data_IF_807640088118
#
_entry.id   IF_807640088118
#
_cell.length_a   1.000
_cell.length_b   1.000
_cell.length_c   1.000
_cell.angle_alpha   90.00
_cell.angle_beta   90.00
_cell.angle_gamma   90.00
#
_symmetry.space_group_name_H-M   'P 1'
#
loop_
_entity.id
_entity.type
_entity.pdbx_description
1 polymer ?
#
# COMPACT_ATOMS: atom_id res chain seq x y z
N UNK A 1 17.87 5.05 0.23
CA UNK A 1 16.20 5.26 0.54
C UNK A 1 15.60 6.04 0.50
N UNK A 2 14.54 6.12 -0.80
CA UNK A 2 13.50 7.06 -0.90
C UNK A 2 12.59 6.86 0.35
N UNK A 3 12.05 7.86 1.23
CA UNK A 3 10.73 7.64 2.42
C UNK A 3 9.75 7.09 1.50
N UNK A 4 9.03 5.96 2.10
CA UNK A 4 7.92 5.70 1.77
C UNK A 4 6.93 6.82 1.75
N UNK A 5 6.32 6.82 0.52
CA UNK A 5 5.36 7.92 0.15
C UNK A 5 3.95 7.34 0.22
N UNK A 6 3.77 6.46 0.89
CA UNK A 6 2.22 5.69 0.77
C UNK A 6 1.99 5.07 -0.90
N UNK A 7 0.99 3.97 -0.66
CA UNK A 7 0.04 3.81 -2.29
C UNK A 7 -0.75 4.74 -2.48
N UNK A 8 -0.05 5.06 -4.14
CA UNK A 8 -0.62 5.34 -4.92
C UNK A 8 -2.18 4.80 -5.73
N UNK A 9 -3.22 5.20 -5.39
CA UNK A 9 -4.43 4.39 -5.74
C UNK A 9 -5.13 4.52 -7.18
N UNK A 10 -4.74 3.13 -7.67
CA UNK A 10 -5.26 2.97 -8.89
C UNK A 10 -6.45 3.28 -9.50
N UNK A 11 -7.46 1.88 -8.79
CA UNK A 11 -9.04 1.77 -8.85
C UNK A 11 -9.80 1.78 -7.34
N UNK A 12 -11.15 2.31 -6.94
CA UNK A 12 -11.23 1.77 -5.80
C UNK A 12 -12.62 1.42 -6.78
N UNK A 13 -12.88 -0.40 -5.77
CA UNK A 13 -14.19 -1.03 -5.90
C UNK A 13 -15.44 -0.38 -6.01
N UNK A 14 -16.42 -0.31 -6.55
CA UNK A 14 -17.86 0.21 -6.67
C UNK A 14 -18.51 -0.89 -5.63
N UNK A 15 -19.18 -0.20 -4.48
CA UNK A 15 -19.49 -0.56 -3.69
C UNK A 15 -18.84 -0.57 -2.37
N UNK A 16 -17.65 -0.18 -2.55
CA UNK A 16 -16.44 -0.30 -1.15
C UNK A 16 -16.52 0.39 -0.35
N UNK A 17 -16.12 0.20 1.10
CA UNK A 17 -16.09 1.14 2.28
C UNK A 17 -15.35 2.28 1.62
N UNK A 18 -13.93 2.26 0.52
CA UNK A 18 -13.19 3.25 0.09
C UNK A 18 -14.09 4.30 -0.88
N UNK A 19 -15.22 3.58 -1.39
CA UNK A 19 -16.24 4.37 -2.15
C UNK A 19 -16.90 5.11 -1.08
N UNK A 20 -17.31 4.60 -0.50
CA UNK A 20 -18.23 5.20 0.66
C UNK A 20 -17.59 6.21 1.26
N UNK A 21 -15.92 6.22 1.72
CA UNK A 21 -15.03 7.38 2.10
C UNK A 21 -15.08 8.49 1.04
N UNK A 22 -15.29 8.20 0.07
CA UNK A 22 -14.80 9.13 -0.82
C UNK A 22 -13.53 9.31 -1.37
N UNK A 23 -12.99 8.24 -1.43
CA UNK A 23 -11.33 7.95 -1.89
C UNK A 23 -11.84 7.67 -3.61
N UNK A 24 -10.75 8.52 -4.42
CA UNK A 24 -10.77 8.73 -5.96
C UNK A 24 -9.27 8.05 -6.25
N UNK A 25 -9.44 7.27 -7.31
CA UNK A 25 -8.36 6.83 -8.17
C UNK A 25 -6.91 8.37 -8.30
N UNK A 26 -5.63 8.05 -7.39
CA UNK A 26 -5.00 9.21 -7.71
C UNK A 26 -4.84 9.74 -5.88
N UNK A 27 -5.35 9.39 -5.23
CA UNK A 27 -5.29 9.32 -3.92
C UNK A 27 -4.14 8.73 -3.58
N UNK A 28 -3.42 8.86 -2.67
CA UNK A 28 -2.25 7.87 -1.87
C UNK A 28 -2.34 7.54 -0.28
N UNK A 29 -2.72 6.15 0.21
CA UNK A 29 -2.98 5.76 1.64
C UNK A 29 -1.29 5.68 2.01
N UNK A 30 -1.30 6.36 2.79
CA UNK A 30 -0.08 6.86 3.84
C UNK A 30 0.34 6.02 4.93
N UNK A 31 -1.16 6.30 5.40
CA UNK A 31 -0.45 5.30 6.84
C UNK A 31 -1.63 4.59 7.30
N UNK A 32 -1.55 3.39 8.32
CA UNK A 32 -2.80 3.01 9.32
C UNK A 32 -2.32 3.11 10.15
N UNK A 33 -3.22 3.50 11.14
CA UNK A 33 -3.17 3.74 12.96
C UNK A 33 -1.12 4.23 12.79
N UNK A 34 -1.45 5.41 12.76
CA UNK A 34 -0.29 6.01 12.47
C UNK A 34 1.29 4.99 11.84
N UNK A 35 1.24 3.97 11.61
CA UNK A 35 2.25 3.29 10.92
C UNK A 35 2.00 3.34 9.18
N UNK A 36 3.65 4.03 8.98
CA UNK A 36 3.83 4.48 7.45
C UNK A 36 3.80 2.90 6.67
N UNK A 37 2.89 3.02 6.13
CA UNK A 37 3.07 1.80 4.74
C UNK A 37 4.46 1.85 3.47
N UNK A 38 5.01 0.49 3.69
CA UNK A 38 6.17 0.55 2.48
C UNK A 38 5.38 -0.32 1.41
N UNK A 39 4.83 -1.08 1.57
CA UNK A 39 4.40 -1.67 0.35
C UNK A 39 2.65 -2.24 0.49
N UNK A 40 2.16 -3.36 -0.29
CA UNK A 40 0.75 -3.40 -0.34
C UNK A 40 1.15 -4.68 0.98
N UNK A 41 2.05 -5.39 1.80
CA UNK A 41 1.89 -6.17 2.26
C UNK A 41 1.41 -5.41 3.96
N UNK A 42 2.41 -4.29 3.97
CA UNK A 42 2.24 -3.50 5.24
C UNK A 42 0.27 -3.06 5.36
N UNK A 43 0.23 -2.87 4.03
CA UNK A 43 -1.45 -2.51 3.91
C UNK A 43 -2.15 -3.65 4.18
N UNK A 44 -2.14 -4.71 3.92
CA UNK A 44 -2.73 -5.73 4.29
C UNK A 44 -3.12 -6.20 5.51
N UNK A 45 -1.47 -6.23 5.82
CA UNK A 45 -1.38 -6.25 7.10
C UNK A 45 -2.25 -5.80 8.27
N UNK A 46 -2.24 -4.13 8.38
CA UNK A 46 -2.66 -3.55 8.99
C UNK A 46 -4.15 -2.71 9.04
N UNK A 47 -4.36 -3.44 7.06
CA UNK A 47 -5.86 -3.77 7.17
C UNK A 47 -6.79 -4.71 7.46
N UNK A 48 -6.35 -5.58 7.76
CA UNK A 48 -7.25 -6.54 8.71
C UNK A 48 -7.53 -6.24 10.08
N UNK A 49 -7.43 -5.15 10.95
CA UNK A 49 -8.20 -5.17 12.26
C UNK A 49 -9.78 -4.66 12.18
N UNK A 50 -10.15 -4.79 13.01
CA UNK A 50 -11.76 -4.49 13.05
C UNK A 50 -11.97 -3.15 12.81
N UNK A 51 -11.67 -2.45 13.40
CA UNK A 51 -10.99 -0.94 13.18
C UNK A 51 -9.70 -0.53 13.03
N UNK A 52 -9.94 0.45 12.05
CA UNK A 52 -8.45 1.08 11.42
C UNK A 52 -8.72 2.55 11.37
N UNK A 53 -7.87 3.36 11.80
CA UNK A 53 -7.35 5.03 11.35
C UNK A 53 -6.47 4.87 9.94
N UNK A 54 -6.74 5.24 8.44
CA UNK A 54 -6.05 5.05 7.64
C UNK A 54 -5.89 6.66 7.25
N UNK A 55 -4.78 7.27 7.36
CA UNK A 55 -4.24 8.33 6.87
C UNK A 55 -4.18 8.78 4.55
N UNK A 56 -5.22 9.56 4.44
CA UNK A 56 -5.03 9.50 3.21
C UNK A 56 -4.37 10.92 2.83
N UNK A 57 -3.17 10.95 1.33
CA UNK A 57 -3.33 12.30 0.62
C UNK A 57 -3.79 12.10 -0.39
N UNK A 58 -4.74 13.08 -0.78
CA UNK A 58 -5.47 13.70 -0.96
C UNK A 58 -4.51 14.23 -3.08
N UNK A 59 -4.81 13.99 -4.22
CA UNK A 59 -4.26 14.85 -5.25
C UNK A 59 -3.99 16.27 -5.15
N UNK A 60 -4.58 17.12 -4.01
CA UNK A 60 -4.39 18.61 -4.10
C UNK A 60 -3.31 18.75 -2.71
N UNK A 61 -3.23 17.44 -2.18
CA UNK A 61 -2.01 18.17 -1.00
C UNK A 61 -2.90 17.71 0.28
N UNK A 62 -4.00 17.68 0.10
CA UNK A 62 -4.77 17.65 1.43
C UNK A 62 -4.42 16.40 2.28
N UNK A 63 -4.20 16.37 3.41
CA UNK A 63 -4.29 14.98 4.00
C UNK A 63 -5.73 14.69 5.23
N UNK A 64 -6.35 13.18 4.66
CA UNK A 64 -7.58 13.15 5.29
C UNK A 64 -7.71 11.58 5.91
N UNK A 65 -8.23 11.84 7.58
CA UNK A 65 -7.98 10.81 8.34
C UNK A 65 -9.76 10.39 8.43
N UNK A 66 -9.69 8.88 7.70
CA UNK A 66 -10.96 8.12 7.75
C UNK A 66 -10.78 6.86 8.61
N UNK A 67 -11.74 7.06 9.08
CA UNK A 67 -11.59 5.44 10.58
C UNK A 67 -12.76 4.44 9.86
N UNK A 68 -12.46 3.66 9.48
CA UNK A 68 -13.07 2.14 9.11
C UNK A 68 -13.31 1.32 9.99
N UNK A 69 -14.60 0.61 10.13
CA UNK A 69 -15.62 0.01 11.17
C UNK A 69 -15.95 -0.79 10.19
N UNK A 70 -15.15 -2.23 10.46
CA UNK A 70 -15.46 -3.43 9.33
C UNK A 70 -15.17 -4.84 10.01
N UNK A 71 -15.61 -5.99 9.20
CA UNK A 71 -15.21 -7.00 9.65
C UNK A 71 -13.51 -7.56 9.23
N UNK A 72 -13.07 -8.05 10.04
CA UNK A 72 -11.50 -8.21 10.39
C UNK A 72 -10.70 -8.98 8.53
N UNK A 73 -11.64 -9.59 7.89
CA UNK A 73 -11.33 -10.01 6.35
C UNK A 73 -11.83 -8.75 5.41
N UNK A 74 -12.85 -8.16 5.81
CA UNK A 74 -13.22 -6.98 4.86
C UNK A 74 -12.30 -6.29 3.98
N UNK A 75 -12.30 -6.12 2.73
CA UNK A 75 -11.13 -5.39 2.38
C UNK A 75 -11.78 -3.94 2.14
N UNK A 76 -10.88 -2.72 2.29
CA UNK A 76 -11.22 -1.32 1.83
C UNK A 76 -11.43 -1.33 0.23
N UNK A 77 -11.59 -2.26 -0.53
CA UNK A 77 -11.78 -1.78 -1.94
C UNK A 77 -10.58 -1.50 -2.71
N UNK A 78 -9.32 -1.14 -2.16
CA UNK A 78 -8.05 -0.03 -2.85
C UNK A 78 -7.42 -1.05 -3.74
N UNK A 79 -7.41 -1.04 -4.97
CA UNK A 79 -6.04 -1.50 -5.96
C UNK A 79 -5.01 -0.16 -5.92
N UNK A 80 -3.59 -0.58 -5.98
CA UNK A 80 -2.31 -0.06 -6.08
C UNK A 80 -1.95 -0.10 -7.24
N UNK A 81 -1.29 1.26 -7.96
CA UNK A 81 -0.27 0.96 -9.37
C UNK A 81 0.91 -0.21 -9.01
N UNK A 82 1.76 0.30 -7.74
CA UNK A 82 2.93 -1.12 -7.37
C UNK A 82 2.41 -1.44 -6.37
N UNK A 83 3.31 -2.71 -6.27
CA UNK A 83 3.56 -3.50 -5.13
C UNK A 83 3.99 -3.15 -4.30
N UNK A 84 5.32 -2.13 -4.24
CA UNK A 84 6.54 -1.69 -3.35
C UNK A 84 6.40 -0.02 -3.34
N UNK A 85 6.12 0.57 -2.25
CA UNK A 85 6.00 2.17 -2.37
C UNK A 85 7.47 3.01 -1.85
N UNK A 86 8.30 1.92 -1.55
CA UNK A 86 9.61 2.25 -0.71
C UNK A 86 10.45 2.25 -1.95
N UNK A 87 10.35 1.56 -3.00
CA UNK A 87 11.16 0.84 -4.07
C UNK A 87 11.29 -0.85 -3.89
N UNK A 88 12.23 -1.25 -4.90
CA UNK A 88 12.65 -2.80 -4.82
C UNK A 88 14.04 -2.59 -3.98
N UNK A 89 14.03 -3.14 -3.16
CA UNK A 89 15.68 -3.57 -2.39
C UNK A 89 15.95 -4.63 -3.63
N UNK A 90 16.84 -4.62 -4.34
CA UNK A 90 18.02 -5.40 -4.97
C UNK A 90 19.30 -5.96 -4.28
N UNK A 91 19.16 -7.24 -4.31
CA UNK A 91 20.21 -7.34 -3.87
C UNK A 91 21.11 -7.37 -3.89
N UNK A 92 22.38 -7.61 -3.59
CA UNK A 92 23.64 -6.68 -4.30
C UNK A 92 24.89 -7.97 -4.10
N UNK A 93 24.49 -9.37 -3.20
CA UNK A 93 25.12 -10.13 -3.28
C UNK A 93 25.65 -10.94 -4.46
N UNK A 94 26.92 -11.13 -4.16
CA UNK A 94 28.02 -11.37 -5.13
C UNK A 94 27.59 -13.41 -5.00
N UNK A 95 26.42 -13.63 -4.76
CA UNK A 95 26.65 -15.34 -4.90
C UNK A 95 26.57 -16.34 -6.22
N UNK A 96 26.88 -17.47 -5.65
CA UNK A 96 27.17 -17.93 -6.95
C UNK A 96 25.93 -18.73 -7.43
N UNK A 97 25.18 -18.91 -6.89
CA UNK A 97 24.16 -18.96 -7.48
C UNK A 97 23.11 -17.54 -7.12
N UNK A 98 22.50 -16.77 -8.19
CA UNK A 98 21.79 -15.33 -8.00
C UNK A 98 20.09 -15.50 -8.24
N UNK A 99 19.31 -15.70 -8.19
CA UNK A 99 17.79 -15.74 -8.60
C UNK A 99 17.49 -14.46 -9.57
N UNK A 100 18.52 -13.40 -9.23
CA UNK A 100 17.94 -12.06 -9.81
C UNK A 100 19.10 -11.83 -11.48
N UNK A 101 20.37 -12.57 -11.07
CA UNK A 101 21.10 -12.46 -12.26
C UNK A 101 21.16 -14.02 -12.88
N UNK A 102 20.38 -14.78 -12.44
CA UNK A 102 20.27 -15.97 -13.10
C UNK A 102 21.68 -17.14 -12.71
N UNK A 103 21.59 -18.54 -12.91
CA UNK A 103 22.68 -19.49 -12.86
C UNK A 103 23.77 -19.09 -13.83
N UNK A 104 25.11 -19.23 -13.14
CA UNK A 104 25.43 -18.76 -14.50
C UNK A 104 25.88 -20.16 -15.38
N UNK A 105 26.53 -19.79 -16.79
CA UNK A 105 26.17 -21.14 -17.82
C UNK A 105 27.25 -21.40 -17.41
N UNK A 106 27.49 -22.92 -17.37
CA UNK A 106 28.14 -24.04 -17.20
C UNK A 106 29.40 -23.89 -17.82
#
# INVERSE_FOLDING_TARGET
MKSPEGGVISAVTHGSLAEEAGIVPGDTIVAIDGRILRDAVDYQFYAAEHEITARFRKADGREDLVVFEKDPDEDLGLAFERATWDGVQVCNNTCFFCFLKGLPKG
#
